data_IF_386584631480
#
_entry.id   IF_386584631480
#
_cell.length_a   1.000
_cell.length_b   1.000
_cell.length_c   1.000
_cell.angle_alpha   90.00
_cell.angle_beta   90.00
_cell.angle_gamma   90.00
#
_symmetry.space_group_name_H-M   'P 1'
#
loop_
_entity.id
_entity.type
_entity.pdbx_description
1 polymer ?
#
# COMPACT_ATOMS: atom_id res chain seq x y z
N UNK A 1 13.34 -6.43 3.69
CA UNK A 1 13.41 -5.31 2.58
C UNK A 1 13.18 -3.85 2.71
N UNK A 2 12.88 -3.12 2.12
CA UNK A 2 12.35 -1.64 1.83
C UNK A 2 10.73 -2.04 2.13
N UNK A 3 10.02 -2.76 1.56
CA UNK A 3 8.49 -2.89 1.46
C UNK A 3 8.54 -3.48 2.97
N UNK A 4 8.97 -4.77 3.45
CA UNK A 4 8.70 -4.89 4.81
C UNK A 4 9.15 -4.37 6.14
N UNK A 5 10.27 -3.14 5.80
CA UNK A 5 10.39 -1.93 6.88
C UNK A 5 9.47 -0.88 6.86
N UNK A 6 8.83 -0.15 5.38
CA UNK A 6 7.55 0.34 5.49
C UNK A 6 6.45 -0.47 6.35
N UNK A 7 5.97 -1.31 5.86
CA UNK A 7 4.61 -1.83 6.70
C UNK A 7 4.86 -2.14 8.34
N UNK A 8 6.10 -2.42 8.52
CA UNK A 8 6.39 -2.51 10.45
C UNK A 8 6.52 -1.31 10.91
N UNK A 9 6.91 -0.09 10.09
CA UNK A 9 6.51 0.80 10.31
C UNK A 9 5.20 1.60 10.61
N UNK A 10 4.39 1.24 9.42
CA UNK A 10 2.88 1.51 9.12
C UNK A 10 2.20 0.98 10.40
N UNK A 11 2.61 -0.43 10.41
CA UNK A 11 1.98 -0.78 11.69
C UNK A 11 1.75 -0.46 13.05
N UNK A 12 2.94 -0.07 13.40
CA UNK A 12 3.44 0.72 14.76
C UNK A 12 2.80 1.92 15.11
N UNK A 13 2.83 2.69 14.11
CA UNK A 13 1.93 3.98 13.97
C UNK A 13 0.36 3.76 13.83
N UNK A 14 0.38 2.71 13.17
CA UNK A 14 -1.17 2.42 13.80
C UNK A 14 -1.81 1.81 14.69
N UNK A 15 -0.92 1.84 15.55
CA UNK A 15 -1.45 0.96 16.92
C UNK A 15 -1.37 2.18 18.01
N UNK A 16 -0.77 3.36 17.40
CA UNK A 16 -0.47 4.92 18.39
C UNK A 16 -1.49 6.08 17.97
N UNK A 17 -1.93 5.80 16.80
CA UNK A 17 -2.95 7.07 16.51
C UNK A 17 -4.45 6.03 15.79
N UNK A 18 -5.35 7.15 15.68
CA UNK A 18 -6.72 7.11 15.19
C UNK A 18 -6.41 6.43 13.70
N UNK A 19 -6.66 5.30 13.52
CA UNK A 19 -6.48 4.06 12.92
C UNK A 19 -6.29 4.25 11.14
N UNK A 20 -7.63 5.44 10.61
CA UNK A 20 -8.01 5.85 9.01
C UNK A 20 -7.27 6.81 8.12
N UNK A 21 -6.05 7.13 9.25
CA UNK A 21 -4.78 8.12 8.39
C UNK A 21 -3.53 7.41 7.65
N UNK A 22 -3.71 5.86 8.24
CA UNK A 22 -2.07 4.69 8.16
C UNK A 22 -2.02 3.93 7.12
N UNK A 23 -1.87 4.50 6.22
CA UNK A 23 -1.58 3.05 5.30
C UNK A 23 -0.74 2.14 5.40
N UNK A 24 -0.74 0.97 5.18
CA UNK A 24 -0.06 -0.21 5.30
C UNK A 24 -0.02 -1.00 3.76
N UNK A 25 1.43 -0.66 3.57
CA UNK A 25 1.36 -1.55 2.67
C UNK A 25 1.73 -3.06 2.05
N UNK A 26 1.38 -3.70 1.38
CA UNK A 26 1.47 -4.84 1.25
C UNK A 26 2.69 -5.29 0.41
N UNK A 27 3.41 -6.37 0.51
CA UNK A 27 4.65 -6.58 0.40
C UNK A 27 4.38 -8.32 -0.16
N UNK A 28 5.50 -8.42 -1.57
CA UNK A 28 5.46 -9.77 -2.05
C UNK A 28 6.88 -10.39 -0.94
N UNK A 29 6.89 -11.72 -1.22
CA UNK A 29 7.63 -12.56 -0.39
C UNK A 29 9.06 -12.26 -0.58
N UNK A 30 9.63 -11.74 -1.31
CA UNK A 30 10.96 -10.94 -2.50
C UNK A 30 11.36 -10.13 -1.65
N UNK A 31 9.96 -9.71 -0.63
CA UNK A 31 10.07 -7.89 -0.20
C UNK A 31 10.16 -6.43 -1.04
N UNK A 32 9.47 -6.89 -2.31
CA UNK A 32 9.46 -6.00 -2.91
C UNK A 32 7.93 -5.49 -2.79
N UNK A 33 6.95 -4.29 -3.19
CA UNK A 33 5.51 -3.93 -3.18
C UNK A 33 4.50 -4.83 -3.96
N UNK A 34 3.26 -5.30 -3.86
CA UNK A 34 2.56 -5.81 -4.16
C UNK A 34 2.43 -5.02 -5.87
N UNK A 35 1.80 -5.22 -7.11
CA UNK A 35 1.52 -4.34 -7.52
C UNK A 35 0.59 -3.66 -7.82
N UNK A 36 -0.57 -4.09 -6.59
CA UNK A 36 -1.55 -3.76 -6.46
C UNK A 36 -1.47 -2.97 -4.94
N UNK A 37 -1.86 -2.29 -4.65
CA UNK A 37 -1.65 -1.49 -3.36
C UNK A 37 -2.96 -0.89 -2.88
N UNK A 38 -3.47 -1.34 -1.46
CA UNK A 38 -5.12 -0.80 -1.25
C UNK A 38 -4.68 -0.16 0.42
N UNK A 39 -5.53 1.28 0.30
CA UNK A 39 -5.50 1.86 2.18
C UNK A 39 -6.87 0.94 2.26
N UNK A 40 -6.93 0.43 2.57
CA UNK A 40 -8.50 -0.12 3.03
C UNK A 40 -9.02 0.48 3.84
N UNK A 41 -8.59 1.90 4.75
CA UNK A 41 -9.73 2.78 5.50
C UNK A 41 -10.15 3.50 4.55
N UNK A 42 -9.26 4.17 3.15
CA UNK A 42 -10.24 5.09 2.59
C UNK A 42 -10.65 4.69 1.51
N UNK A 43 -10.58 3.48 1.11
CA UNK A 43 -10.80 2.57 -0.04
C UNK A 43 -10.08 2.59 -1.05
N UNK A 44 -9.22 3.18 -1.14
CA UNK A 44 -8.79 3.94 -2.84
C UNK A 44 -7.28 2.52 -2.46
N UNK A 45 -7.40 2.15 -4.04
CA UNK A 45 -6.38 1.12 -4.26
C UNK A 45 -5.52 1.58 -5.61
N UNK A 46 -4.24 1.19 -5.78
CA UNK A 46 -3.73 1.74 -6.67
C UNK A 46 -2.36 0.97 -7.24
N UNK A 47 -2.02 0.76 -9.15
CA UNK A 47 -0.93 0.47 -9.55
C UNK A 47 0.20 0.94 -8.58
N UNK A 48 1.65 -0.18 -8.35
CA UNK A 48 2.83 0.52 -7.96
C UNK A 48 4.06 -0.44 -8.41
N UNK A 49 5.00 0.01 -8.72
CA UNK A 49 6.03 -0.52 -9.00
C UNK A 49 6.84 -1.50 -7.78
N UNK A 50 7.95 -2.27 -8.09
CA UNK A 50 8.19 -3.09 -7.34
C UNK A 50 8.93 -2.21 -5.71
N UNK A 51 9.42 -1.07 -6.45
CA UNK A 51 10.12 -0.10 -5.27
C UNK A 51 9.28 0.46 -4.44
N UNK A 52 7.89 0.95 -5.09
CA UNK A 52 6.64 1.20 -4.02
C UNK A 52 6.12 2.37 -4.86
N UNK A 53 6.48 2.91 -5.97
CA UNK A 53 6.18 4.17 -6.18
C UNK A 53 4.53 3.73 -7.29
N UNK A 54 3.91 4.77 -6.73
CA UNK A 54 2.63 4.70 -7.11
C UNK A 54 2.63 4.74 -8.95
N UNK A 55 1.74 4.47 -9.65
CA UNK A 55 1.70 4.54 -11.18
C UNK A 55 0.44 5.57 -11.27
N UNK A 56 1.11 6.88 -11.61
CA UNK A 56 -0.10 8.36 -12.10
C UNK A 56 -1.72 7.25 -12.48
N UNK A 57 -2.65 7.91 -12.26
CA UNK A 57 -4.00 7.98 -13.06
C UNK A 57 -4.64 6.38 -12.81
N UNK A 58 -3.70 5.74 -11.84
CA UNK A 58 -3.77 4.70 -11.23
C UNK A 58 -4.85 3.97 -10.59
N UNK A 59 -5.30 5.28 -9.44
CA UNK A 59 -6.45 5.39 -8.48
C UNK A 59 -6.96 5.25 -8.97
N UNK A 60 -8.43 3.80 -7.67
CA UNK A 60 -9.50 3.74 -7.79
C UNK A 60 -10.44 3.69 -6.88
N UNK A 61 -11.02 4.18 -6.36
CA UNK A 61 -12.24 4.41 -5.20
C UNK A 61 -13.27 2.75 -5.20
N UNK A 62 -12.94 2.13 -3.83
CA UNK A 62 -13.58 1.00 -3.57
C UNK A 62 -13.28 -0.11 -5.03
N UNK A 63 -12.85 -0.06 -5.91
CA UNK A 63 -12.20 -0.87 -6.79
C UNK A 63 -10.81 -1.27 -6.67
N UNK A 64 -10.24 -2.50 -7.81
CA UNK A 64 -9.10 -2.80 -7.67
C UNK A 64 -8.67 -2.40 -9.04
N UNK A 65 -7.42 -1.90 -8.96
CA UNK A 65 -7.17 -1.47 -10.58
C UNK A 65 -6.58 -2.64 -11.70
N UNK A 66 -6.95 -2.56 -12.68
CA UNK A 66 -5.48 -3.32 -13.65
C UNK A 66 -4.41 -2.99 -13.97
N UNK A 67 -3.77 -3.31 -13.31
CA UNK A 67 -2.07 -3.37 -13.35
C UNK A 67 -1.65 -3.85 -14.38
N UNK A 68 -2.02 -4.53 -15.68
CA UNK A 68 -1.15 -5.16 -16.60
C UNK A 68 -0.87 -4.60 -17.73
#
# INVERSE_FOLDING_TARGET
>A
SKCQLARSQALRASARSDSFAVFIPECKADGTYTEVQCHNQTGYCWCSSPDGIPVSGSSVLHLRPNCT
#
